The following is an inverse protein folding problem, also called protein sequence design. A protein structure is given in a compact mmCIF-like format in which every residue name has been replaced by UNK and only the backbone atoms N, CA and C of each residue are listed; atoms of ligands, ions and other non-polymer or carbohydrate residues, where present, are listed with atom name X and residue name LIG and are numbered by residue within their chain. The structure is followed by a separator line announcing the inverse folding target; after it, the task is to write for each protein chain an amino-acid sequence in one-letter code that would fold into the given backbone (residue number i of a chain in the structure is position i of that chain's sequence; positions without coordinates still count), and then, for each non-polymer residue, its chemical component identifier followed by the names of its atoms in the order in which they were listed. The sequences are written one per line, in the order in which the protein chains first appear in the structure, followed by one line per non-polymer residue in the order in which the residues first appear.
data_IF_636710664192
#
_entry.id   IF_636710664192
#
_cell.length_a   1.000
_cell.length_b   1.000
_cell.length_c   1.000
_cell.angle_alpha   90.00
_cell.angle_beta   90.00
_cell.angle_gamma   90.00
#
_symmetry.space_group_name_H-M   'P 1'
#
loop_
_entity.id
_entity.type
_entity.pdbx_description
1 polymer ?
#
# COMPACT_ATOMS: atom_id res chain seq x y z
N UNK A 1 -0.12 30.63 13.14
CA UNK A 1 -0.23 29.95 12.30
C UNK A 1 -1.56 28.92 12.05
N UNK A 2 -3.09 29.06 11.74
CA UNK A 2 -3.88 27.78 11.75
C UNK A 2 -4.04 27.04 10.57
N UNK A 3 -3.54 25.91 10.60
CA UNK A 3 -3.81 25.32 9.60
C UNK A 3 -5.00 25.18 8.95
N UNK A 4 -5.39 24.99 8.16
CA UNK A 4 -6.34 25.40 7.04
C UNK A 4 -6.85 23.83 7.17
N UNK A 5 -8.17 23.50 7.21
CA UNK A 5 -8.61 21.88 7.35
C UNK A 5 -8.10 21.04 6.57
N UNK A 6 -7.65 21.97 5.25
CA UNK A 6 -7.16 21.01 3.64
C UNK A 6 -5.86 20.32 3.43
N UNK A 7 -4.98 20.89 5.04
CA UNK A 7 -3.59 20.28 4.69
C UNK A 7 -3.41 19.18 5.66
N UNK A 8 -3.89 18.46 6.83
CA UNK A 8 -3.64 17.74 7.47
C UNK A 8 -3.46 16.21 6.85
N UNK A 9 -2.06 16.18 6.92
CA UNK A 9 -1.76 14.67 6.52
C UNK A 9 -1.53 13.53 7.80
N UNK A 10 -1.78 12.77 6.92
CA UNK A 10 -1.47 11.47 8.19
C UNK A 10 -0.43 10.22 7.58
N UNK A 11 0.38 9.73 8.01
CA UNK A 11 1.30 8.60 8.17
C UNK A 11 1.15 7.61 8.62
N UNK A 12 0.63 6.60 8.50
CA UNK A 12 0.27 5.43 8.74
C UNK A 12 0.88 4.63 8.11
N UNK A 13 2.30 3.89 9.57
CA UNK A 13 3.56 3.44 9.19
C UNK A 13 3.44 1.81 9.98
N UNK A 14 3.56 0.73 9.03
CA UNK A 14 3.60 -0.75 10.05
C UNK A 14 4.94 -1.22 9.09
N UNK A 15 5.56 -1.73 10.01
CA UNK A 15 6.69 -3.20 9.46
C UNK A 15 6.97 -4.15 10.26
N UNK A 16 6.17 -5.53 10.56
CA UNK A 16 6.12 -6.61 10.92
C UNK A 16 5.45 -7.57 10.34
N UNK A 17 4.90 -8.26 10.94
CA UNK A 17 3.74 -9.27 10.25
C UNK A 17 2.92 -9.44 9.80
N UNK A 18 2.73 -9.50 8.63
CA UNK A 18 1.33 -9.77 7.19
C UNK A 18 1.10 -10.94 7.25
N UNK A 19 -0.03 -11.78 7.22
CA UNK A 19 -0.58 -12.58 7.25
C UNK A 19 -1.67 -12.87 6.08
N UNK A 20 -1.54 -14.27 5.62
CA UNK A 20 -3.07 -14.54 4.93
C UNK A 20 -3.58 -15.60 6.14
N UNK A 21 -4.89 -15.11 6.15
CA UNK A 21 -6.09 -15.68 6.79
C UNK A 21 -7.10 -16.55 5.98
N UNK A 22 -7.98 -17.18 6.51
CA UNK A 22 -9.09 -17.89 6.08
C UNK A 22 -10.33 -16.32 5.46
N UNK A 23 -10.35 -16.54 4.44
CA UNK A 23 -11.22 -15.24 3.69
C UNK A 23 -13.03 -14.91 4.20
N UNK A 24 -13.23 -16.11 5.21
CA UNK A 24 -14.57 -15.92 6.18
C UNK A 24 -14.12 -14.72 7.41
N UNK A 25 -13.31 -14.89 8.03
CA UNK A 25 -12.65 -14.00 8.87
C UNK A 25 -12.67 -13.09 9.19
N UNK A 26 -12.74 -12.27 8.08
CA UNK A 26 -13.12 -10.37 7.51
C UNK A 26 -14.08 -10.09 7.76
N UNK A 27 -13.98 -8.69 8.60
CA UNK A 27 -15.24 -8.05 9.43
C UNK A 27 -16.04 -7.31 8.65
N UNK A 28 -15.51 -6.73 7.55
CA UNK A 28 -15.75 -5.47 6.67
C UNK A 28 -15.75 -5.99 4.57
N UNK A 29 -15.74 -7.15 4.26
CA UNK A 29 -15.62 -7.86 3.11
C UNK A 29 -16.83 -8.57 2.83
N UNK A 30 -17.76 -7.91 2.31
CA UNK A 30 -18.40 -9.75 1.76
C UNK A 30 -18.09 -10.14 0.30
N UNK A 31 -17.02 -10.39 -0.33
CA UNK A 31 -16.84 -10.86 -1.13
C UNK A 31 -16.11 -12.78 -0.59
N UNK A 32 -16.65 -13.42 -1.99
CA UNK A 32 -16.42 -14.58 -1.19
C UNK A 32 -14.66 -15.15 -2.05
N UNK A 33 -14.03 -13.88 -1.24
CA UNK A 33 -12.60 -14.71 -1.13
C UNK A 33 -12.12 -16.19 -0.41
N UNK A 34 -11.19 -17.07 -0.86
CA UNK A 34 -10.63 -17.49 -0.07
C UNK A 34 -10.08 -17.27 0.89
N UNK A 35 -8.90 -16.26 0.78
CA UNK A 35 -7.61 -15.70 1.97
C UNK A 35 -7.90 -14.36 1.97
N UNK A 36 -8.37 -13.90 3.10
CA UNK A 36 -7.79 -12.77 3.95
C UNK A 36 -6.37 -11.95 4.27
N UNK A 37 -6.12 -10.74 3.82
CA UNK A 37 -4.95 -10.55 4.20
C UNK A 37 -5.01 -9.24 6.07
N UNK A 38 -4.01 -9.73 6.35
CA UNK A 38 -4.09 -9.53 7.67
C UNK A 38 -3.21 -8.94 8.38
N UNK A 39 -2.61 -7.81 9.53
CA UNK A 39 -1.15 -7.46 10.07
C UNK A 39 -1.60 -8.13 11.24
N UNK A 40 -0.41 -8.72 12.10
CA UNK A 40 -0.38 -9.36 13.50
C UNK A 40 -0.06 -7.87 14.43
N UNK A 41 -0.84 -7.55 15.49
CA UNK A 41 -0.78 -6.55 16.33
C UNK A 41 0.30 -7.10 17.35
N UNK A 42 0.67 -6.61 18.38
CA UNK A 42 1.77 -6.67 19.30
C UNK A 42 0.89 -7.81 20.37
N UNK A 43 -0.61 -8.36 20.05
CA UNK A 43 -1.05 -9.22 21.48
C UNK A 43 -0.99 -10.06 20.56
N UNK A 44 -1.15 -9.97 19.12
CA UNK A 44 -1.31 -11.66 18.40
C UNK A 44 -3.14 -11.47 17.46
N UNK A 45 -3.10 -10.40 17.75
CA UNK A 45 -4.39 -10.12 17.24
C UNK A 45 -4.28 -9.55 15.46
N UNK A 46 -5.27 -9.81 14.83
CA UNK A 46 -5.42 -9.55 13.14
C UNK A 46 -5.91 -8.13 13.67
N UNK A 47 -5.24 -7.46 12.62
CA UNK A 47 -6.06 -5.81 11.85
C UNK A 47 -6.13 -6.18 10.23
N UNK A 48 -7.07 -6.16 10.11
CA UNK A 48 -7.65 -6.23 8.71
C UNK A 48 -7.50 -4.67 7.94
N UNK A 49 -7.05 -4.74 6.54
CA UNK A 49 -6.90 -3.72 5.67
C UNK A 49 -8.46 -3.37 5.86
N UNK A 50 -9.65 -3.71 5.50
CA UNK A 50 -11.23 -3.69 5.44
C UNK A 50 -11.06 -2.63 6.86
N UNK A 51 -10.62 -3.23 7.53
CA UNK A 51 -11.02 -2.44 9.29
C UNK A 51 -10.11 -0.96 9.37
N UNK A 52 -8.56 -0.97 8.99
CA UNK A 52 -8.04 -0.10 9.11
C UNK A 52 -8.73 1.05 8.09
N UNK A 53 -9.21 0.62 6.88
CA UNK A 53 -9.36 1.88 5.76
C UNK A 53 -10.93 2.35 6.40
N UNK A 54 -11.99 1.45 7.02
CA UNK A 54 -12.93 2.07 7.90
C UNK A 54 -12.79 2.74 8.89
N UNK A 55 -11.90 2.58 9.88
CA UNK A 55 -11.46 3.95 11.02
C UNK A 55 -10.77 4.91 10.50
N UNK A 56 -9.83 5.23 9.01
CA UNK A 56 -9.92 5.85 8.54
C UNK A 56 -10.84 6.93 8.08
N UNK A 57 -11.62 6.07 7.30
CA UNK A 57 -13.19 6.60 6.57
C UNK A 57 -13.68 7.34 7.69
N UNK A 58 -13.87 6.58 9.15
CA UNK A 58 -14.70 6.88 10.44
C UNK A 58 -14.62 8.62 10.90
N UNK A 59 -12.95 8.43 11.31
CA UNK A 59 -12.38 9.23 11.72
C UNK A 59 -12.88 11.17 11.37
N UNK A 60 -12.66 11.36 12.98
CA UNK A 60 -12.89 12.99 12.65
C UNK A 60 -12.09 13.82 11.88
N UNK A 61 -11.51 13.55 11.50
CA UNK A 61 -10.21 14.38 10.24
C UNK A 61 -10.11 13.77 8.99
N UNK A 62 -11.67 13.78 8.03
CA UNK A 62 -12.70 13.19 7.31
C UNK A 62 -11.58 13.94 5.78
N UNK A 63 -10.82 15.00 6.41
CA UNK A 63 -10.28 16.15 5.57
C UNK A 63 -8.58 15.72 5.00
N UNK A 64 -8.30 14.43 6.06
CA UNK A 64 -7.24 14.67 5.75
C UNK A 64 -6.82 13.44 4.70
N UNK A 65 -5.54 13.74 4.03
CA UNK A 65 -4.85 12.63 2.93
C UNK A 65 -4.23 11.44 4.34
N UNK A 66 -4.41 10.50 3.17
CA UNK A 66 -3.82 9.33 4.79
C UNK A 66 -2.85 8.76 3.35
N UNK A 67 -1.13 8.16 4.06
CA UNK A 67 -0.19 7.60 3.47
C UNK A 67 -0.26 6.60 4.38
N UNK A 68 -0.28 5.16 4.03
CA UNK A 68 -0.40 4.27 4.53
C UNK A 68 0.92 3.10 3.80
N UNK A 69 1.94 2.95 4.65
CA UNK A 69 3.16 1.86 4.44
C UNK A 69 3.33 0.95 5.24
N UNK A 70 3.02 -0.16 4.58
CA UNK A 70 3.15 -1.48 5.01
C UNK A 70 4.20 -2.75 4.59
N UNK A 71 5.44 -2.43 5.76
CA UNK A 71 6.23 -3.29 5.64
C UNK A 71 6.47 -4.83 6.31
N UNK A 72 5.16 -5.47 5.48
CA UNK A 72 4.80 -6.67 5.65
C UNK A 72 4.99 -7.35 4.42
N UNK A 73 4.55 -8.46 4.68
CA UNK A 73 4.54 -10.17 4.19
C UNK A 73 3.06 -9.71 3.57
N UNK A 74 2.72 -10.25 2.12
CA UNK A 74 1.29 -10.21 1.80
C UNK A 74 0.01 -9.13 2.03
N UNK A 75 0.76 -8.09 2.31
CA UNK A 75 0.21 -6.52 2.19
C UNK A 75 -0.43 -5.82 0.87
N UNK A 76 0.44 -6.41 0.14
CA UNK A 76 -0.13 -5.81 -1.58
C UNK A 76 -1.81 -5.64 -1.71
N UNK A 77 -2.13 -4.50 -1.75
CA UNK A 77 -4.01 -4.33 -1.73
C UNK A 77 -4.26 -4.60 -0.94
N UNK A 78 -3.82 -5.01 0.73
CA UNK A 78 -4.55 -4.85 1.84
C UNK A 78 -6.09 -3.88 2.44
N UNK A 79 -5.64 -2.55 2.02
CA UNK A 79 -6.28 -1.23 2.12
C UNK A 79 -7.86 -1.85 1.28
N UNK A 80 -7.52 -3.01 0.20
CA UNK A 80 -8.84 -2.85 -0.57
C UNK A 80 -8.95 -1.18 -1.44
N UNK A 81 -8.06 -0.78 -1.76
CA UNK A 81 -8.00 0.26 -2.18
C UNK A 81 -8.67 0.21 -4.03
N UNK A 82 -9.13 1.32 -4.58
CA UNK A 82 -9.99 0.68 -5.89
C UNK A 82 -9.25 0.66 -7.12
N UNK A 83 -7.59 1.62 -6.58
CA UNK A 83 -6.72 1.30 -8.31
C UNK A 83 -5.92 0.49 -7.65
N UNK A 84 -4.35 0.08 -8.29
CA UNK A 84 -3.73 -0.55 -8.31
C UNK A 84 -2.82 0.12 -9.20
N UNK A 85 -1.37 0.55 -8.80
CA UNK A 85 -0.36 0.86 -9.60
C UNK A 85 0.39 -0.71 -9.62
N UNK A 86 0.68 -0.72 -11.10
CA UNK A 86 1.66 -2.28 -11.25
C UNK A 86 2.74 -1.75 -12.66
N UNK A 87 3.85 -2.18 -12.26
CA UNK A 87 4.79 -1.65 -13.45
C UNK A 87 4.91 -3.85 -13.81
N UNK A 88 4.82 -3.42 -15.60
CA UNK A 88 5.19 -4.85 -16.17
C UNK A 88 5.79 -3.91 -17.34
N UNK A 89 7.31 -4.87 -17.19
CA UNK A 89 8.10 -4.24 -18.46
C UNK A 89 8.17 -2.90 -18.74
N UNK A 90 8.79 -2.22 -17.08
CA UNK A 90 9.11 -0.77 -17.62
C UNK A 90 8.07 0.01 -17.74
N UNK A 91 6.87 -0.37 -17.98
CA UNK A 91 5.56 0.47 -17.93
C UNK A 91 4.61 0.08 -17.10
N UNK A 92 4.00 1.50 -17.02
CA UNK A 92 3.11 1.48 -15.45
C UNK A 92 1.66 1.34 -15.74
N UNK A 93 1.19 0.78 -15.42
CA UNK A 93 0.06 0.42 -15.36
C UNK A 93 -0.92 0.04 -13.99
N UNK A 94 -2.11 0.81 -14.80
CA UNK A 94 -2.81 1.33 -13.16
C UNK A 94 -4.22 0.48 -13.65
N UNK A 95 -4.55 -0.49 -12.50
CA UNK A 95 -5.81 -1.48 -12.58
C UNK A 95 -6.40 -0.87 -11.79
N UNK A 96 -7.94 -0.94 -12.12
CA UNK A 96 -9.01 -0.91 -11.19
C UNK A 96 -9.51 -2.25 -10.73
N UNK A 97 -8.68 -2.57 -9.53
CA UNK A 97 -9.27 -3.35 -8.71
C UNK A 97 -10.59 -4.13 -8.03
N UNK A 98 -11.29 -2.57 -8.05
CA UNK A 98 -12.77 -2.29 -6.96
C UNK A 98 -13.84 -1.67 -7.77
N UNK A 99 -15.23 -1.63 -7.26
CA UNK A 99 -15.84 -0.53 -7.57
C UNK A 99 -16.38 0.61 -6.33
N UNK A 100 -15.94 -0.16 -5.11
CA UNK A 100 -15.84 0.28 -4.40
C UNK A 100 -15.21 2.28 -4.06
N UNK A 101 -16.30 2.82 -3.54
CA UNK A 101 -15.81 4.33 -3.14
C UNK A 101 -15.05 4.58 -2.22
N UNK A 102 -13.86 5.13 -2.13
CA UNK A 102 -13.55 5.60 -0.98
C UNK A 102 -13.30 7.00 -0.29
N UNK A 103 -14.15 7.69 0.07
CA UNK A 103 -14.37 8.96 0.10
C UNK A 103 -13.30 10.04 0.63
N UNK A 104 -12.37 9.37 1.75
CA UNK A 104 -10.97 9.69 1.98
C UNK A 104 -10.09 9.74 0.84
N UNK A 105 -8.64 10.41 0.93
CA UNK A 105 -8.23 10.51 -0.64
C UNK A 105 -6.98 9.29 0.35
N UNK A 106 -6.41 8.28 -0.05
CA UNK A 106 -5.59 7.48 0.88
C UNK A 106 -4.60 6.98 -0.33
N UNK A 107 -3.20 6.76 0.12
CA UNK A 107 -2.45 6.30 -0.38
C UNK A 107 -1.67 5.04 0.43
N UNK A 108 -1.89 3.76 -0.29
CA UNK A 108 -1.24 2.69 0.00
C UNK A 108 0.38 2.10 -0.76
N UNK A 109 1.61 1.86 0.21
CA UNK A 109 2.44 1.71 -0.06
C UNK A 109 2.60 -0.28 0.73
N UNK A 110 2.63 -1.05 -0.17
CA UNK A 110 3.00 -2.33 0.34
C UNK A 110 4.47 -3.09 -0.44
N UNK A 111 4.73 -3.80 0.52
CA UNK A 111 6.29 -3.94 0.36
C UNK A 111 6.31 -5.06 -0.26
N UNK A 112 5.11 -6.45 -0.91
CA UNK A 112 5.12 -7.33 -1.49
C UNK A 112 3.69 -7.25 -1.95
N UNK A 113 3.38 -7.91 -2.99
CA UNK A 113 1.75 -8.46 -3.71
C UNK A 113 1.44 -9.42 -2.55
N UNK A 114 0.30 -10.09 -2.91
CA UNK A 114 -0.47 -10.71 -1.76
C UNK A 114 0.04 -12.21 -2.01
N UNK A 115 0.66 -12.29 -2.79
CA UNK A 115 1.11 -13.54 -2.82
C UNK A 115 2.78 -13.70 -2.19
N UNK A 116 3.21 -12.72 -2.57
CA UNK A 116 4.74 -12.26 -1.98
C UNK A 116 4.85 -12.25 -0.97
N UNK A 117 6.29 -12.62 -0.27
CA UNK A 117 6.62 -12.17 1.02
C UNK A 117 7.76 -10.79 1.19
N UNK A 118 7.89 -10.20 1.93
CA UNK A 118 8.34 -9.14 2.47
C UNK A 118 9.74 -9.52 2.78
N UNK A 119 11.30 -8.57 2.60
CA UNK A 119 12.65 -9.09 2.91
C UNK A 119 12.91 -8.67 4.31
N UNK A 120 13.82 -8.64 4.88
CA UNK A 120 15.07 -7.66 5.43
C UNK A 120 16.30 -7.90 4.59
N UNK A 121 16.96 -6.71 4.56
CA UNK A 121 18.74 -6.77 3.98
C UNK A 121 19.37 -6.19 4.85
N UNK A 122 20.78 -6.59 4.82
CA UNK A 122 21.64 -5.49 5.60
C UNK A 122 22.07 -4.86 4.78
N UNK A 123 22.26 -3.78 5.18
CA UNK A 123 22.54 -2.11 4.79
C UNK A 123 22.86 -1.55 5.48
N UNK A 124 24.05 -0.46 4.90
CA UNK A 124 24.70 0.32 6.18
C UNK A 124 24.74 -0.10 7.25
N UNK A 125 25.51 -1.55 7.86
CA UNK A 125 25.51 -2.06 9.10
C UNK A 125 24.35 -2.27 9.88
N UNK A 126 23.32 -2.59 9.26
CA UNK A 126 22.08 -2.59 10.33
C UNK A 126 20.85 -3.11 9.43
N UNK A 127 19.92 -4.21 9.89
CA UNK A 127 18.96 -4.97 9.24
C UNK A 127 17.77 -3.85 9.24
N UNK A 128 17.14 -3.81 7.82
CA UNK A 128 15.73 -3.14 7.42
C UNK A 128 14.80 -3.92 6.71
N UNK A 129 13.86 -3.49 7.04
CA UNK A 129 12.87 -4.05 5.87
C UNK A 129 13.40 -2.91 4.38
N UNK A 130 13.16 -4.28 3.39
CA UNK A 130 13.41 -3.73 1.93
C UNK A 130 12.59 -2.21 1.55
N UNK A 131 11.37 -2.24 1.91
CA UNK A 131 10.85 -1.53 1.47
C UNK A 131 10.68 -0.11 2.30
N UNK A 132 10.94 -0.85 3.33
CA UNK A 132 11.34 0.82 4.44
C UNK A 132 12.60 1.56 3.86
N UNK A 133 13.91 0.48 4.12
CA UNK A 133 14.88 1.11 3.24
C UNK A 133 15.19 1.78 2.24
N UNK A 134 14.41 1.32 0.83
CA UNK A 134 14.14 1.78 -0.32
C UNK A 134 13.20 3.19 -0.51
N UNK A 135 12.44 3.27 0.71
CA UNK A 135 11.36 4.43 0.12
C UNK A 135 12.21 5.38 1.06
N UNK A 136 12.97 5.27 2.17
CA UNK A 136 13.95 6.10 3.19
C UNK A 136 14.89 6.70 1.98
N UNK A 137 15.46 5.89 1.09
CA UNK A 137 16.25 6.29 -0.20
C UNK A 137 15.80 6.83 -1.04
N UNK A 138 14.74 7.01 -1.79
CA UNK A 138 13.82 7.21 -2.42
C UNK A 138 13.49 9.12 -2.01
N UNK A 139 12.94 9.39 -1.03
CA UNK A 139 12.57 10.48 -0.18
C UNK A 139 13.94 11.48 0.33
N UNK A 140 15.50 10.67 -0.20
CA UNK A 140 16.30 11.52 0.36
C UNK A 140 17.22 11.95 -1.44
N UNK A 141 17.20 11.24 -2.03
CA UNK A 141 17.83 10.96 -3.24
C UNK A 141 16.97 11.84 -4.55
N UNK A 142 15.71 11.55 -4.72
CA UNK A 142 15.25 11.96 -5.77
C UNK A 142 14.27 12.83 -5.43
N UNK A 143 14.14 13.91 -6.71
CA UNK A 143 13.29 15.15 -6.59
C UNK A 143 11.70 14.78 -7.27
N UNK A 144 11.66 13.50 -7.44
CA UNK A 144 10.39 13.35 -8.09
C UNK A 144 9.76 12.82 -7.28
N UNK A 145 8.31 13.67 -7.17
CA UNK A 145 7.09 13.71 -6.11
C UNK A 145 6.27 12.65 -6.72
N UNK A 146 6.02 12.38 -8.29
CA UNK A 146 5.11 11.94 -8.54
C UNK A 146 5.02 10.40 -7.97
N UNK A 147 3.77 9.47 -7.75
CA UNK A 147 2.88 8.18 -7.45
C UNK A 147 3.97 7.40 -8.66
N UNK A 148 4.18 7.36 -9.77
CA UNK A 148 5.01 7.13 -10.56
C UNK A 148 6.47 7.07 -10.37
N UNK A 149 7.02 8.32 -10.35
CA UNK A 149 8.52 8.46 -10.03
C UNK A 149 8.63 7.40 -8.69
N UNK A 150 8.05 7.00 -7.82
CA UNK A 150 8.05 6.60 -6.88
C UNK A 150 7.57 4.62 -6.77
N UNK A 151 7.15 4.39 -7.95
CA UNK A 151 6.49 3.28 -8.59
C UNK A 151 8.01 2.60 -9.34
N UNK A 152 8.77 3.21 -9.91
CA UNK A 152 9.62 3.06 -10.28
C UNK A 152 10.90 2.97 -10.17
N UNK A 153 11.14 3.88 -8.74
CA UNK A 153 12.26 3.29 -7.91
C UNK A 153 12.11 2.45 -7.27
N UNK A 154 10.77 2.23 -6.74
CA UNK A 154 10.55 1.14 -5.85
C UNK A 154 10.64 -0.65 -6.42
N UNK A 155 10.38 -0.51 -7.78
CA UNK A 155 10.37 -1.74 -8.51
C UNK A 155 11.90 -1.57 -9.06
N UNK A 156 12.89 -0.81 -9.44
CA UNK A 156 14.22 -1.16 -9.58
C UNK A 156 14.73 -1.38 -8.24
N UNK A 157 14.64 -0.79 -7.33
CA UNK A 157 15.47 -0.34 -5.93
C UNK A 157 15.14 -1.84 -4.70
N UNK A 158 13.93 -1.78 -4.49
CA UNK A 158 13.95 -2.88 -3.57
C UNK A 158 14.37 -4.22 -4.02
N UNK A 159 13.48 -5.23 -4.84
CA UNK A 159 14.48 -6.49 -5.21
C UNK A 159 14.25 -6.58 -6.41
N UNK A 160 14.96 -6.65 -7.63
CA UNK A 160 15.60 -6.50 -8.63
C UNK A 160 15.56 -7.91 -8.97
N UNK A 161 15.33 -8.42 -8.12
CA UNK A 161 14.93 -10.63 -8.59
C UNK A 161 13.57 -10.88 -8.45
N UNK A 162 12.57 -10.04 -8.54
CA UNK A 162 11.42 -9.88 -8.47
C UNK A 162 10.59 -10.86 -7.11
N UNK A 163 11.36 -11.34 -6.43
CA UNK A 163 10.99 -12.13 -5.28
C UNK A 163 10.03 -11.14 -4.17
N UNK A 164 10.35 -9.93 -4.05
CA UNK A 164 9.66 -8.75 -3.36
C UNK A 164 8.95 -7.64 -4.51
N UNK A 165 8.10 -7.75 -5.06
CA UNK A 165 7.73 -6.71 -5.84
C UNK A 165 7.13 -5.53 -5.19
N UNK A 166 7.21 -4.12 -4.93
CA UNK A 166 6.41 -3.53 -3.76
C UNK A 166 4.74 -3.76 -5.23
N UNK A 167 3.62 -2.58 -4.18
CA UNK A 167 2.58 -2.25 -4.86
C UNK A 167 2.14 -1.13 -4.25
N UNK A 168 1.68 -0.40 -4.72
CA UNK A 168 1.01 1.08 -4.57
C UNK A 168 -0.57 1.35 -5.67
N UNK A 169 -1.41 1.42 -4.10
CA UNK A 169 -2.30 1.04 -4.41
C UNK A 169 -3.14 3.14 -3.61
N UNK A 170 -4.16 3.22 -4.71
CA UNK A 170 -4.89 4.50 -4.74
C UNK A 170 -6.22 4.92 -3.97
N UNK A 171 -6.97 5.67 -3.77
CA UNK A 171 -8.26 5.87 -3.61
C UNK A 171 -9.28 6.83 -4.64
N UNK A 172 -8.39 7.61 -5.35
CA UNK A 172 -8.65 8.22 -6.31
C UNK A 172 -8.11 7.71 -7.16
N UNK A 173 -7.79 7.74 -8.60
CA UNK A 173 -7.44 7.97 -10.09
C UNK A 173 -6.65 9.09 -9.96
N UNK A 174 -5.03 8.73 -9.61
CA UNK A 174 -4.47 9.94 -9.87
C UNK A 174 -4.33 10.43 -11.60
N UNK A 175 -4.01 12.07 -11.89
CA UNK A 175 -4.18 12.38 -13.16
C UNK A 175 -2.67 11.55 -13.37
N UNK A 176 -2.49 10.83 -14.47
CA UNK A 176 -1.66 9.95 -15.41
C UNK A 176 -1.91 9.03 -15.95
N UNK A 177 -1.16 7.69 -16.53
CA UNK A 177 -1.21 6.92 -17.67
C UNK A 177 -2.51 6.30 -17.45
N UNK A 178 -3.51 5.89 -18.94
CA UNK A 178 -4.48 5.54 -19.49
C UNK A 178 -4.75 4.15 -18.27
N UNK A 179 -6.06 3.68 -17.29
CA UNK A 179 -6.46 2.62 -16.90
C UNK A 179 -6.59 1.95 -18.28
N UNK A 180 -5.87 0.67 -17.93
CA UNK A 180 -6.36 -0.41 -18.57
C UNK A 180 -7.44 -1.18 -18.48
N UNK A 181 -8.92 -1.20 -18.82
CA UNK A 181 -10.04 -1.36 -18.64
C UNK A 181 -9.86 -2.96 -19.24
N UNK A 182 -9.90 -3.99 -18.71
CA UNK A 182 -10.21 -5.03 -18.91
C UNK A 182 -10.70 -5.68 -19.53
N UNK A 183 -10.89 -5.58 -20.91
CA UNK A 183 -11.28 -6.14 -22.30
C UNK A 183 -12.41 -7.54 -21.37
N UNK A 184 -13.50 -7.60 -20.91
CA UNK A 184 -14.66 -8.54 -21.16
C UNK A 184 -14.08 -9.42 -21.83
#
# INVERSE_FOLDING_TARGET
MQATDGDNRILFYFAGHGILVDGSEEPFDSSSKSFAQALVAGNGEHIYGSELRSWFCNSSNRSASITAVFDACHTGGIMGLPYSCEIYREDIRVHRSSKQTVPVEMLEISAARWNQQAFSSSRGGGMYGQLSWCLVQYLKETDDESVNGLAHYLDENCDPDGGQLPQICYSRQIKGPRVLSDST
#
